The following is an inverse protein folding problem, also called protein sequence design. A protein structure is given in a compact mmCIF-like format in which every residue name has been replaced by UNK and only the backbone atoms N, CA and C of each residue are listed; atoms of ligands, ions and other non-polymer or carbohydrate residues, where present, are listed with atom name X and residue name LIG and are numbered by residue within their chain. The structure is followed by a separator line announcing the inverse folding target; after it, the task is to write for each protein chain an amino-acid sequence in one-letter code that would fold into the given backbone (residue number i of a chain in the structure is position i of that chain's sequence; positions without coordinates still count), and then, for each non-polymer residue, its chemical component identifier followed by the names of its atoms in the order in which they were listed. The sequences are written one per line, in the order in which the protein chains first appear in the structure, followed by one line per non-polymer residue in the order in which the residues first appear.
data_IF_404292993890
#
_entry.id   IF_404292993890
#
_cell.length_a   1.000
_cell.length_b   1.000
_cell.length_c   1.000
_cell.angle_alpha   90.00
_cell.angle_beta   90.00
_cell.angle_gamma   90.00
#
_symmetry.space_group_name_H-M   'P 1'
#
loop_
_entity.id
_entity.type
_entity.pdbx_description
1 polymer ?
#
# COMPACT_ATOMS: atom_id res chain seq x y z
N UNK A 1 -17.09 -22.45 -17.95
CA UNK A 1 -17.18 -21.03 -18.08
C UNK A 1 -16.94 -21.14 -15.88
N UNK A 2 -16.21 -21.13 -15.37
CA UNK A 2 -15.92 -20.37 -13.96
C UNK A 2 -16.74 -19.02 -13.40
N UNK A 3 -17.22 -19.07 -12.37
CA UNK A 3 -18.10 -18.25 -11.87
C UNK A 3 -17.91 -18.54 -10.65
N UNK A 4 -17.59 -17.11 -9.57
CA UNK A 4 -17.72 -17.12 -8.48
C UNK A 4 -18.90 -15.68 -7.99
N UNK A 5 -19.27 -15.79 -7.20
CA UNK A 5 -20.53 -15.16 -6.55
C UNK A 5 -20.71 -14.33 -5.28
N UNK A 6 -21.08 -13.53 -4.84
CA UNK A 6 -20.54 -12.89 -3.36
C UNK A 6 -19.57 -12.16 -3.47
N UNK A 7 -18.42 -11.55 -4.37
CA UNK A 7 -17.46 -11.28 -4.16
C UNK A 7 -17.75 -9.71 -3.55
N UNK A 8 -16.64 -9.77 -2.26
CA UNK A 8 -16.67 -7.78 -2.00
C UNK A 8 -16.32 -7.12 -3.41
N UNK A 9 -17.33 -5.63 -3.16
CA UNK A 9 -17.09 -4.42 -3.82
C UNK A 9 -15.54 -4.20 -4.18
N UNK A 10 -14.46 -4.29 -2.98
CA UNK A 10 -13.73 -3.93 -3.24
C UNK A 10 -12.64 -5.15 -4.20
N UNK A 11 -12.91 -6.13 -4.17
CA UNK A 11 -12.43 -7.23 -5.16
C UNK A 11 -12.65 -6.92 -6.35
N UNK A 12 -14.06 -6.58 -6.58
CA UNK A 12 -14.54 -6.78 -7.95
C UNK A 12 -13.33 -5.76 -8.85
N UNK A 13 -13.54 -4.71 -7.96
CA UNK A 13 -12.47 -3.29 -8.51
C UNK A 13 -11.26 -3.17 -8.07
N UNK A 14 -10.64 -4.41 -7.57
CA UNK A 14 -9.00 -5.08 -7.98
C UNK A 14 -8.71 -5.66 -9.11
N UNK A 15 -9.79 -6.78 -9.06
CA UNK A 15 -9.92 -7.69 -10.42
C UNK A 15 -9.99 -6.95 -11.38
N UNK A 16 -10.93 -5.56 -11.82
CA UNK A 16 -11.35 -5.11 -12.97
C UNK A 16 -9.87 -3.99 -13.23
N UNK A 17 -9.38 -3.43 -12.11
CA UNK A 17 -8.31 -3.26 -12.51
C UNK A 17 -6.73 -4.29 -12.81
N UNK A 18 -6.66 -5.03 -12.36
CA UNK A 18 -5.77 -6.11 -12.45
C UNK A 18 -5.57 -6.82 -13.80
N UNK A 19 -7.52 -7.09 -14.43
CA UNK A 19 -7.20 -7.66 -15.88
C UNK A 19 -7.86 -6.66 -16.80
N UNK A 20 -8.07 -5.69 -16.18
CA UNK A 20 -8.61 -4.55 -17.77
C UNK A 20 -9.99 -4.56 -17.90
N UNK A 21 -10.97 -5.62 -17.21
CA UNK A 21 -11.73 -5.77 -17.23
C UNK A 21 -12.74 -3.63 -16.81
N UNK A 22 -13.99 -3.96 -17.40
CA UNK A 22 -15.08 -2.68 -17.18
C UNK A 22 -16.04 -3.48 -15.96
N UNK A 23 -16.23 -2.79 -14.64
CA UNK A 23 -17.36 -3.60 -14.47
C UNK A 23 -18.78 -3.03 -14.89
N UNK A 24 -19.51 -3.78 -15.09
CA UNK A 24 -21.43 -3.58 -15.89
C UNK A 24 -21.90 -3.66 -14.52
N UNK A 25 -23.04 -3.04 -14.53
CA UNK A 25 -24.38 -3.53 -13.85
C UNK A 25 -25.25 -4.07 -14.02
N UNK A 26 -25.19 -4.15 -15.31
CA UNK A 26 -26.72 -5.15 -15.98
C UNK A 26 -26.06 -5.96 -16.89
N UNK A 27 -26.19 -7.34 -16.74
CA UNK A 27 -25.93 -7.61 -18.38
C UNK A 27 -26.17 -7.94 -19.89
N UNK A 28 -27.47 -7.03 -20.02
CA UNK A 28 -27.87 -6.88 -21.28
C UNK A 28 -26.35 -6.13 -22.03
N UNK A 29 -26.32 -6.81 -23.22
CA UNK A 29 -25.39 -5.86 -24.43
C UNK A 29 -23.58 -5.47 -24.09
N UNK A 30 -23.65 -7.29 -23.01
CA UNK A 30 -21.60 -7.42 -22.97
C UNK A 30 -20.91 -7.24 -24.08
N UNK A 31 -20.13 -6.23 -23.99
CA UNK A 31 -19.08 -6.33 -25.79
C UNK A 31 -17.97 -6.76 -25.33
N UNK A 32 -17.28 -7.38 -26.68
CA UNK A 32 -16.08 -8.02 -25.82
C UNK A 32 -15.10 -7.28 -25.26
N UNK A 33 -15.47 -5.89 -25.72
CA UNK A 33 -14.11 -5.00 -24.91
C UNK A 33 -14.54 -4.31 -23.70
N UNK A 34 -15.31 -4.81 -23.06
CA UNK A 34 -15.61 -4.60 -21.44
C UNK A 34 -14.94 -5.87 -20.59
N UNK A 35 -14.64 -7.10 -21.31
CA UNK A 35 -13.45 -8.17 -20.52
C UNK A 35 -12.36 -7.98 -20.41
N UNK A 36 -12.19 -8.61 -19.48
CA UNK A 36 -10.49 -8.42 -19.16
C UNK A 36 -10.14 -9.78 -19.13
N UNK A 37 -8.98 -10.13 -19.83
CA UNK A 37 -7.83 -10.88 -19.88
C UNK A 37 -6.54 -11.20 -18.77
N UNK A 38 -6.38 -12.46 -18.37
CA UNK A 38 -5.39 -12.92 -17.37
C UNK A 38 -4.55 -14.15 -17.98
N UNK A 39 -3.10 -13.38 -18.02
CA UNK A 39 -2.14 -15.01 -18.53
C UNK A 39 -2.72 -16.36 -17.90
N UNK A 40 -2.81 -16.55 -16.29
CA UNK A 40 -3.44 -17.81 -15.93
C UNK A 40 -4.51 -17.39 -14.75
N UNK A 41 -4.76 -18.60 -14.27
CA UNK A 41 -5.90 -18.47 -13.66
C UNK A 41 -5.65 -19.58 -12.78
N UNK A 42 -5.70 -19.70 -11.40
CA UNK A 42 -5.85 -21.63 -10.69
C UNK A 42 -6.81 -20.77 -9.38
N UNK A 43 -6.99 -21.92 -9.44
CA UNK A 43 -7.89 -22.30 -8.30
C UNK A 43 -6.83 -22.68 -6.75
N UNK A 44 -6.35 -22.35 -6.15
CA UNK A 44 -5.19 -22.76 -4.96
C UNK A 44 -5.94 -22.87 -3.92
N UNK A 45 -5.87 -24.59 -3.15
CA UNK A 45 -5.91 -24.37 -1.58
C UNK A 45 -4.75 -23.61 -1.03
N UNK A 46 -4.77 -22.99 -0.11
CA UNK A 46 -4.08 -22.44 0.95
C UNK A 46 -4.50 -22.74 2.37
N UNK A 47 -3.89 -23.58 2.66
CA UNK A 47 -4.69 -24.11 4.52
C UNK A 47 -5.89 -24.35 4.10
N UNK A 48 -6.97 -24.28 5.01
CA UNK A 48 -8.60 -25.00 5.00
C UNK A 48 -9.33 -24.44 3.47
N UNK A 49 -9.07 -23.08 2.93
CA UNK A 49 -9.61 -22.07 2.56
C UNK A 49 -9.04 -22.40 0.73
N UNK A 50 -10.22 -21.97 0.02
CA UNK A 50 -9.65 -21.88 -1.28
C UNK A 50 -9.89 -20.32 -1.97
N UNK A 51 -8.61 -20.45 -2.77
CA UNK A 51 -8.02 -19.32 -3.36
C UNK A 51 -8.51 -19.03 -4.92
N UNK A 52 -8.66 -18.00 -5.48
CA UNK A 52 -9.07 -17.85 -6.63
C UNK A 52 -8.06 -16.76 -7.26
N UNK A 53 -7.00 -16.91 -8.10
CA UNK A 53 -5.94 -16.82 -7.88
C UNK A 53 -5.52 -16.13 -9.84
N UNK A 54 -5.68 -14.82 -10.13
CA UNK A 54 -5.24 -14.18 -11.06
C UNK A 54 -4.04 -13.97 -11.57
N UNK A 55 -2.98 -14.71 -11.94
CA UNK A 55 -1.66 -14.49 -12.27
C UNK A 55 -1.18 -13.90 -13.68
N UNK A 56 -0.43 -13.12 -14.06
CA UNK A 56 0.49 -12.62 -15.56
C UNK A 56 -0.74 -11.76 -15.92
N UNK A 57 -1.46 -10.49 -15.58
CA UNK A 57 -2.01 -9.94 -15.88
C UNK A 57 -1.46 -9.10 -17.01
N UNK A 58 -1.97 -8.40 -18.35
CA UNK A 58 -1.25 -7.58 -18.68
C UNK A 58 -1.65 -6.30 -18.44
N UNK A 59 -2.58 -6.21 -17.90
CA UNK A 59 -2.76 -4.66 -17.06
C UNK A 59 -2.49 -4.25 -15.60
N UNK A 60 -1.44 -4.96 -14.96
CA UNK A 60 -1.51 -5.17 -13.53
C UNK A 60 -0.79 -3.49 -12.80
N UNK A 61 -2.22 -3.37 -12.41
CA UNK A 61 -1.99 -2.10 -11.65
C UNK A 61 -2.44 -1.76 -10.49
N UNK A 62 -2.74 -3.24 -9.82
CA UNK A 62 -2.73 -4.08 -8.67
C UNK A 62 -2.19 -5.24 -8.63
N UNK A 63 -1.99 -5.49 -7.20
CA UNK A 63 -0.87 -6.44 -6.70
C UNK A 63 -1.48 -7.36 -5.38
N UNK A 64 -1.70 -8.38 -5.24
CA UNK A 64 -1.97 -8.98 -4.14
C UNK A 64 -1.24 -9.90 -3.69
N UNK A 65 -1.01 -9.34 -1.71
CA UNK A 65 0.31 -10.40 -0.72
C UNK A 65 -0.70 -11.08 -0.34
N UNK A 66 -0.18 -12.20 -0.09
CA UNK A 66 -0.95 -13.21 0.71
C UNK A 66 -0.15 -13.33 2.08
N UNK A 67 -0.41 -12.76 3.06
CA UNK A 67 0.22 -13.31 4.56
C UNK A 67 -0.02 -14.68 5.15
N UNK A 68 0.41 -15.03 5.28
CA UNK A 68 0.18 -16.89 6.20
C UNK A 68 1.44 -16.41 7.94
N UNK A 69 0.54 -16.62 8.48
CA UNK A 69 0.87 -17.22 10.31
C UNK A 69 0.54 -17.99 10.87
N UNK A 70 0.97 -17.94 11.96
CA UNK A 70 0.40 -18.98 13.01
C UNK A 70 -0.85 -18.88 14.14
N UNK A 71 -0.52 -17.47 14.69
CA UNK A 71 -1.64 -16.35 14.85
C UNK A 71 -2.38 -15.04 14.07
N UNK A 72 -3.62 -15.35 14.81
CA UNK A 72 -4.03 -13.90 13.63
C UNK A 72 -3.06 -12.61 14.07
N UNK A 73 -2.77 -12.83 15.45
CA UNK A 73 -1.95 -11.47 15.75
C UNK A 73 -1.14 -11.46 15.05
N UNK A 74 -0.45 -11.86 14.93
CA UNK A 74 0.90 -11.62 13.77
C UNK A 74 0.96 -11.74 12.35
N UNK A 75 -0.73 -11.72 12.03
CA UNK A 75 -0.99 -11.40 10.83
C UNK A 75 -0.86 -10.03 10.60
N UNK A 76 -1.70 -9.33 11.25
CA UNK A 76 -2.03 -7.97 11.64
C UNK A 76 -0.78 -7.21 11.68
N UNK A 77 -0.34 -8.15 12.51
CA UNK A 77 1.30 -6.86 12.62
C UNK A 77 1.75 -6.61 11.56
N UNK A 78 2.01 -7.91 11.23
CA UNK A 78 3.18 -8.29 9.41
C UNK A 78 1.94 -7.02 8.43
N UNK A 79 0.19 -7.41 8.19
CA UNK A 79 -0.15 -6.56 7.64
C UNK A 79 0.37 -4.97 8.01
N UNK A 80 0.14 -3.97 8.92
CA UNK A 80 0.75 -2.89 9.34
C UNK A 80 2.04 -2.85 9.03
N UNK A 81 2.72 -3.84 9.31
CA UNK A 81 4.37 -2.96 9.06
C UNK A 81 4.32 -3.03 7.45
N UNK A 82 3.98 -3.90 6.72
CA UNK A 82 3.96 -4.09 5.08
C UNK A 82 3.47 -2.59 4.57
N UNK A 83 1.77 -2.29 5.33
CA UNK A 83 1.95 -1.08 4.78
C UNK A 83 2.53 -0.09 4.79
N UNK A 84 3.02 0.10 6.31
CA UNK A 84 3.79 1.10 6.64
C UNK A 84 4.86 1.20 5.56
N UNK A 85 5.23 0.25 5.41
CA UNK A 85 6.85 -0.24 4.47
C UNK A 85 6.64 0.46 3.21
N UNK A 86 4.96 -0.15 2.85
CA UNK A 86 4.70 0.59 1.54
C UNK A 86 4.69 2.02 1.40
N UNK A 87 3.97 2.56 2.37
CA UNK A 87 4.06 3.83 2.16
C UNK A 87 4.84 4.51 2.02
N UNK A 88 5.91 4.32 3.00
CA UNK A 88 7.35 5.04 2.72
C UNK A 88 8.27 5.06 1.66
N UNK A 89 7.85 3.73 0.28
CA UNK A 89 8.31 3.50 -0.65
C UNK A 89 7.63 4.36 -1.61
N UNK A 90 6.42 4.62 -1.59
CA UNK A 90 5.70 5.37 -2.15
C UNK A 90 6.12 7.08 -1.92
N UNK A 91 6.00 7.19 -0.81
CA UNK A 91 6.91 8.77 -0.24
C UNK A 91 7.65 8.69 -0.74
N UNK A 92 9.00 8.09 -0.86
CA UNK A 92 10.47 8.13 -2.03
C UNK A 92 9.97 8.43 -3.35
N UNK A 93 9.15 7.97 -3.85
CA UNK A 93 8.94 8.27 -5.20
C UNK A 93 8.56 9.24 -5.54
N UNK A 94 7.35 9.54 -4.71
CA UNK A 94 7.51 11.26 -4.94
C UNK A 94 8.05 12.74 -4.30
N UNK A 95 9.37 12.51 -3.59
CA UNK A 95 10.09 13.25 -3.15
C UNK A 95 11.05 12.61 -2.94
N UNK A 96 12.35 12.96 -3.80
CA UNK A 96 13.52 12.49 -4.05
C UNK A 96 14.31 13.03 -2.37
N UNK A 97 14.04 13.98 -1.42
CA UNK A 97 14.61 14.26 -0.54
C UNK A 97 14.59 13.07 0.66
N UNK A 98 15.54 12.90 1.58
CA UNK A 98 15.10 11.94 2.53
C UNK A 98 16.46 12.40 3.83
N UNK A 99 15.93 12.36 5.09
CA UNK A 99 16.47 12.54 6.14
C UNK A 99 17.41 11.75 7.01
N UNK A 100 18.23 11.79 7.38
CA UNK A 100 18.57 10.84 8.93
C UNK A 100 17.69 10.20 9.99
N UNK A 101 17.42 9.19 10.11
CA UNK A 101 16.55 9.08 11.21
C UNK A 101 17.56 8.80 12.65
N UNK A 102 16.63 8.06 13.64
CA UNK A 102 17.44 7.48 14.70
C UNK A 102 18.06 8.82 15.68
N UNK A 103 17.31 10.47 15.92
CA UNK A 103 17.46 11.24 16.42
C UNK A 103 18.20 12.04 15.54
N UNK A 104 19.01 12.01 14.49
CA UNK A 104 20.33 12.85 13.75
C UNK A 104 19.79 13.74 13.48
N UNK A 105 18.42 13.90 12.32
CA UNK A 105 17.83 15.29 12.05
C UNK A 105 17.62 15.96 13.15
N UNK A 106 16.81 15.25 14.64
CA UNK A 106 16.39 15.89 15.60
C UNK A 106 17.75 16.89 16.18
N UNK A 107 18.73 16.21 16.42
CA UNK A 107 19.89 16.69 16.91
C UNK A 107 20.72 17.81 16.00
N UNK A 108 20.59 17.78 14.76
CA UNK A 108 21.25 19.04 14.17
C UNK A 108 20.71 20.06 14.35
N UNK A 109 19.15 19.68 14.20
CA UNK A 109 18.20 20.45 14.66
C UNK A 109 18.42 21.71 15.22
N UNK A 110 18.50 20.89 16.82
CA UNK A 110 18.72 21.51 17.99
C UNK A 110 19.91 22.44 17.51
N UNK A 111 21.21 21.29 17.27
CA UNK A 111 22.22 22.42 17.30
C UNK A 111 22.17 24.05 16.51
N UNK A 112 21.56 23.63 15.02
CA UNK A 112 21.22 24.91 14.33
C UNK A 112 19.97 25.98 15.05
N UNK A 113 19.28 25.48 15.71
CA UNK A 113 18.40 26.43 17.41
C UNK A 113 19.03 26.65 18.00
N UNK A 114 19.86 26.15 18.53
CA UNK A 114 20.68 26.73 19.60
C UNK A 114 21.47 27.92 19.27
N UNK A 115 22.32 27.83 18.22
CA UNK A 115 23.00 28.68 17.50
C UNK A 115 22.23 29.95 17.42
N UNK A 116 21.21 29.51 16.45
CA UNK A 116 20.08 31.11 16.40
C UNK A 116 19.82 31.82 17.56
N UNK A 117 19.68 30.87 18.31
CA UNK A 117 18.98 31.93 19.95
C UNK A 117 20.20 32.76 20.35
N UNK A 118 21.29 32.53 20.57
CA UNK A 118 22.14 33.20 20.87
C UNK A 118 21.99 34.69 20.10
N UNK A 119 21.89 34.85 18.60
CA UNK A 119 21.11 35.97 18.16
C UNK A 119 20.07 36.63 18.38
N UNK A 120 19.09 36.09 19.21
CA UNK A 120 18.38 36.84 19.95
C UNK A 120 18.55 37.27 20.82
N UNK A 121 17.83 38.36 21.32
CA UNK A 121 17.79 38.87 22.60
C UNK A 121 16.59 38.43 23.75
N UNK A 122 16.95 38.81 24.70
CA UNK A 122 15.55 38.46 25.91
C UNK A 122 15.17 37.02 25.80
N UNK A 123 13.85 37.30 26.46
CA UNK A 123 13.52 35.87 26.99
C UNK A 123 13.26 35.15 25.91
N UNK A 124 12.61 35.48 24.68
CA UNK A 124 13.05 34.24 23.35
C UNK A 124 13.67 33.39 23.45
N UNK A 125 14.72 34.21 23.49
CA UNK A 125 16.34 33.47 23.66
C UNK A 125 16.30 32.14 24.72
N UNK A 126 15.64 32.31 25.53
CA UNK A 126 15.31 30.59 26.56
C UNK A 126 14.77 30.03 26.20
N UNK A 127 13.48 30.27 25.39
CA UNK A 127 12.89 29.54 24.70
C UNK A 127 12.93 28.34 23.77
N UNK A 128 13.45 29.56 22.90
CA UNK A 128 14.85 28.33 21.87
C UNK A 128 15.37 28.16 22.04
N UNK A 129 16.74 28.08 23.33
CA UNK A 129 17.82 27.28 23.67
C UNK A 129 17.15 25.74 24.45
N UNK A 130 16.20 25.70 25.13
CA UNK A 130 15.57 24.45 25.59
C UNK A 130 15.33 23.40 24.53
#
# INVERSE_FOLDING_TARGET
IFCAGRVSNEDINRVAKATGALLQTTVNNVSPSVLGTCGRFEERQIGAERYNLFEECPSTKSATIILRGGAEQFIKEAERSLNDAIMIVRRCFKTNTVVAGGGATEMELSKGLKKHAVGIAGKEQLVMNM
#
